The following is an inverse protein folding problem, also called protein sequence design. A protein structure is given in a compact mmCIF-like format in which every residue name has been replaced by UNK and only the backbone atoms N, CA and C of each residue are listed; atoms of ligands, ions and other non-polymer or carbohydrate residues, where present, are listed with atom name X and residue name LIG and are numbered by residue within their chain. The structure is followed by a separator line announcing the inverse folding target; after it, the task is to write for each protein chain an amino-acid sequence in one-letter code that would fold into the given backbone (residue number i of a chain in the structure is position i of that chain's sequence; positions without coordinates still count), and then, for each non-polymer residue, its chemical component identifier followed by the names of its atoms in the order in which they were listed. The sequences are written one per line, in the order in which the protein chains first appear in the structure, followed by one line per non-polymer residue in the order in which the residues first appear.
data_IF_695196797157
#
_entry.id   IF_695196797157
#
_cell.length_a   1.000
_cell.length_b   1.000
_cell.length_c   1.000
_cell.angle_alpha   90.00
_cell.angle_beta   90.00
_cell.angle_gamma   90.00
#
_symmetry.space_group_name_H-M   'P 1'
#
loop_
_entity.id
_entity.type
_entity.pdbx_description
1 polymer ?
#
# COMPACT_ATOMS: atom_id res chain seq x y z
N UNK A 1 18.29 9.70 -3.64
CA UNK A 1 18.92 10.81 -3.10
C UNK A 1 18.00 12.07 -2.43
N UNK A 2 16.98 12.11 -3.84
CA UNK A 2 15.87 13.08 -3.94
C UNK A 2 14.72 13.04 -2.82
N UNK A 3 14.31 11.70 -3.11
CA UNK A 3 13.40 11.40 -2.35
C UNK A 3 13.77 11.00 -0.78
N UNK A 4 14.66 10.53 -0.08
CA UNK A 4 15.17 10.53 1.59
C UNK A 4 15.38 11.93 1.86
N UNK A 5 16.20 12.83 0.91
CA UNK A 5 16.27 13.85 1.33
C UNK A 5 14.76 14.50 2.16
N UNK A 6 14.09 14.38 1.00
CA UNK A 6 12.50 15.04 1.28
C UNK A 6 12.03 14.80 2.74
N UNK A 7 12.39 13.17 2.69
CA UNK A 7 11.84 12.70 4.00
C UNK A 7 12.71 13.08 5.02
N UNK A 8 13.77 13.22 5.48
CA UNK A 8 14.46 13.64 6.08
C UNK A 8 13.81 15.19 6.44
N UNK A 9 13.46 15.88 5.74
CA UNK A 9 12.98 17.22 5.81
C UNK A 9 12.03 17.06 6.71
N UNK A 10 10.56 16.20 6.01
CA UNK A 10 9.64 15.79 6.48
C UNK A 10 9.87 15.48 7.74
N UNK A 11 10.86 14.43 8.16
CA UNK A 11 11.12 14.30 9.63
C UNK A 11 11.09 15.13 10.87
N UNK A 12 12.04 16.35 10.41
CA UNK A 12 12.37 17.37 11.00
C UNK A 12 11.42 18.53 11.28
N UNK A 13 10.53 18.60 10.21
CA UNK A 13 9.29 19.52 10.24
C UNK A 13 8.38 18.80 11.06
N UNK A 14 7.76 17.62 10.90
CA UNK A 14 6.83 17.25 11.27
C UNK A 14 6.91 16.30 12.51
N UNK A 15 8.70 16.64 13.21
CA UNK A 15 8.93 15.70 14.63
C UNK A 15 8.13 16.51 15.49
N UNK A 16 7.57 15.43 16.71
CA UNK A 16 6.44 15.81 17.74
C UNK A 16 7.54 16.82 18.66
N UNK A 17 8.39 16.88 18.84
CA UNK A 17 9.74 17.85 19.40
C UNK A 17 9.59 19.06 18.79
N UNK A 18 9.09 19.37 17.66
CA UNK A 18 8.80 20.98 17.10
C UNK A 18 7.54 21.30 17.64
N UNK A 19 6.39 20.70 17.94
CA UNK A 19 5.37 20.71 18.89
C UNK A 19 5.58 21.44 20.12
N UNK A 20 6.49 20.99 20.85
CA UNK A 20 7.06 21.82 21.93
C UNK A 20 7.52 23.00 22.04
N UNK A 21 7.57 23.53 21.31
CA UNK A 21 8.27 24.70 21.41
C UNK A 21 7.72 25.92 20.87
N UNK A 22 6.61 26.01 21.16
CA UNK A 22 5.12 26.92 21.05
C UNK A 22 4.49 26.97 22.26
N UNK A 23 4.84 26.12 23.26
CA UNK A 23 4.15 26.31 24.50
C UNK A 23 4.22 25.77 25.60
N UNK A 24 4.96 27.16 26.50
CA UNK A 24 4.84 27.06 27.51
C UNK A 24 3.85 27.51 28.10
N UNK A 25 3.53 26.09 29.23
CA UNK A 25 2.25 26.37 30.40
C UNK A 25 0.77 25.37 30.11
N UNK A 26 0.82 23.93 30.50
CA UNK A 26 -0.07 24.14 31.46
C UNK A 26 -0.07 22.67 31.70
N UNK A 27 -0.20 21.96 33.22
CA UNK A 27 -0.18 20.82 34.00
C UNK A 27 -1.55 20.14 33.40
N UNK A 28 -1.74 19.56 32.77
CA UNK A 28 -3.22 18.51 32.61
C UNK A 28 -2.93 17.17 31.91
N UNK A 29 -2.65 15.80 32.36
CA UNK A 29 -2.65 14.66 31.66
C UNK A 29 -4.17 14.10 31.53
N UNK A 30 -5.11 14.49 30.67
CA UNK A 30 -6.15 14.65 29.63
C UNK A 30 -5.80 13.40 29.19
N UNK A 31 -6.09 12.69 29.14
CA UNK A 31 -5.93 11.20 28.13
C UNK A 31 -6.65 11.42 27.24
N UNK A 32 -5.90 11.97 26.07
CA UNK A 32 -7.04 12.53 24.46
C UNK A 32 -6.95 10.88 24.09
N UNK A 33 -8.07 11.03 23.82
CA UNK A 33 -8.41 10.36 23.13
C UNK A 33 -8.45 9.93 21.36
N UNK A 34 -8.00 8.94 20.75
CA UNK A 34 -7.72 9.30 18.97
C UNK A 34 -9.15 10.24 18.29
N UNK A 35 -10.48 9.64 19.23
CA UNK A 35 -11.46 10.21 18.26
C UNK A 35 -11.39 12.03 17.91
N UNK A 36 -10.24 12.74 18.13
CA UNK A 36 -10.15 14.39 18.17
C UNK A 36 -9.38 15.00 17.10
N UNK A 37 -8.45 13.45 16.83
CA UNK A 37 -7.50 14.37 15.65
C UNK A 37 -7.68 14.01 14.51
N UNK A 38 -8.15 15.15 13.96
CA UNK A 38 -8.31 14.78 12.40
C UNK A 38 -7.26 15.48 11.79
N UNK A 39 -7.47 14.84 9.96
CA UNK A 39 -6.40 14.80 9.41
C UNK A 39 -5.90 16.59 8.99
N UNK A 40 -7.29 17.10 8.63
CA UNK A 40 -7.54 18.92 8.56
C UNK A 40 -7.32 19.14 10.15
N UNK A 41 -6.36 19.03 10.92
CA UNK A 41 -5.65 19.93 11.75
C UNK A 41 -4.50 19.65 11.64
N UNK A 42 -3.68 19.07 10.63
CA UNK A 42 -2.34 18.78 10.02
C UNK A 42 -2.01 19.99 9.54
N UNK A 43 -3.08 20.70 8.69
CA UNK A 43 -2.90 21.56 7.64
C UNK A 43 -3.01 23.19 8.30
N UNK A 44 -3.54 23.19 9.58
CA UNK A 44 -3.68 24.20 10.24
C UNK A 44 -2.10 24.53 11.09
N UNK A 45 -1.41 23.86 10.96
CA UNK A 45 -0.03 24.32 11.48
C UNK A 45 1.06 24.39 10.58
N UNK A 46 1.67 25.67 10.17
CA UNK A 46 2.32 25.46 9.08
C UNK A 46 3.71 24.89 9.24
N UNK A 47 4.26 24.13 10.17
CA UNK A 47 5.17 22.81 9.40
C UNK A 47 5.06 21.98 9.21
N UNK A 48 3.78 21.40 9.79
CA UNK A 48 3.26 20.24 8.97
C UNK A 48 2.34 20.85 7.60
N UNK A 49 2.31 21.48 7.70
CA UNK A 49 1.37 21.95 5.90
C UNK A 49 2.76 21.39 5.16
N UNK A 50 4.16 22.37 5.09
CA UNK A 50 5.14 21.97 4.47
C UNK A 50 5.77 20.81 4.35
N UNK A 51 5.97 20.20 5.11
CA UNK A 51 5.71 18.83 5.08
C UNK A 51 4.89 17.81 4.83
N UNK A 52 3.68 18.02 4.55
CA UNK A 52 2.30 17.58 3.32
C UNK A 52 2.70 17.88 1.99
N UNK A 53 3.25 19.66 1.70
CA UNK A 53 3.48 19.31 0.41
C UNK A 53 4.89 19.25 0.06
N UNK A 54 5.55 18.85 1.07
CA UNK A 54 6.72 17.55 0.17
C UNK A 54 6.54 16.43 -0.12
N UNK A 55 5.52 15.39 0.91
CA UNK A 55 5.42 14.72 0.83
C UNK A 55 4.46 14.27 -0.62
N UNK A 56 3.85 15.36 -1.06
CA UNK A 56 2.59 15.43 -2.54
C UNK A 56 3.78 15.72 -3.46
N UNK A 57 4.84 16.16 -3.33
CA UNK A 57 5.76 16.68 -4.54
C UNK A 57 6.25 15.56 -4.48
N UNK A 58 7.20 14.35 -3.25
CA UNK A 58 7.52 13.33 -3.70
C UNK A 58 6.54 12.90 -4.30
N UNK A 59 5.29 12.62 -3.81
CA UNK A 59 4.42 11.48 -4.48
C UNK A 59 4.04 11.98 -5.86
N UNK A 60 3.89 13.06 -6.34
CA UNK A 60 3.69 13.48 -7.44
C UNK A 60 5.19 13.54 -8.65
N UNK A 61 5.97 13.82 -8.10
CA UNK A 61 7.22 13.54 -8.84
C UNK A 61 7.64 11.79 -8.78
N UNK A 62 7.38 10.81 -8.05
CA UNK A 62 7.38 9.81 -8.38
C UNK A 62 6.04 9.14 -9.44
N UNK A 63 5.05 9.29 -9.23
CA UNK A 63 4.12 9.14 -9.93
C UNK A 63 4.31 9.36 -11.72
N UNK A 64 4.71 11.14 -12.10
CA UNK A 64 4.88 11.45 -12.69
C UNK A 64 5.82 10.45 -13.93
N UNK A 65 6.95 9.89 -13.57
CA UNK A 65 7.56 9.09 -14.39
C UNK A 65 6.70 7.75 -14.68
N UNK A 66 5.31 7.51 -14.40
CA UNK A 66 4.92 6.39 -15.22
C UNK A 66 4.07 6.29 -16.84
N UNK A 67 4.22 7.89 -17.12
CA UNK A 67 4.69 8.04 -18.57
C UNK A 67 5.19 7.52 -19.09
N UNK A 68 6.55 7.60 -19.17
CA UNK A 68 8.10 7.25 -19.89
C UNK A 68 8.31 5.55 -19.56
N UNK A 69 8.08 4.76 -20.94
CA UNK A 69 7.71 3.15 -20.72
C UNK A 69 9.38 2.93 -20.99
N UNK A 70 10.63 3.28 -20.34
CA UNK A 70 11.91 2.97 -20.95
C UNK A 70 12.53 2.91 -19.45
N UNK A 71 12.57 2.99 -18.19
CA UNK A 71 13.17 2.98 -17.20
C UNK A 71 12.36 2.63 -15.36
N UNK A 72 12.35 0.71 -15.80
CA UNK A 72 12.16 0.25 -14.57
C UNK A 72 12.65 0.81 -12.83
N UNK A 73 13.68 1.38 -13.13
CA UNK A 73 14.23 2.34 -12.16
C UNK A 73 13.59 3.10 -11.55
N UNK A 74 12.59 3.65 -11.84
CA UNK A 74 11.74 4.97 -11.15
C UNK A 74 10.63 4.27 -10.36
N UNK A 75 10.00 3.42 -10.50
CA UNK A 75 8.98 3.10 -9.39
C UNK A 75 9.42 2.60 -8.24
N UNK A 76 10.83 2.41 -8.26
CA UNK A 76 11.40 1.78 -7.16
C UNK A 76 11.37 3.13 -5.83
N UNK A 77 11.37 3.94 -6.25
CA UNK A 77 11.44 5.71 -5.56
C UNK A 77 10.02 5.52 -4.69
N UNK A 78 9.04 5.05 -5.33
CA UNK A 78 7.82 5.02 -4.49
C UNK A 78 7.82 4.21 -3.40
N UNK A 79 8.05 2.81 -3.67
CA UNK A 79 8.59 1.82 -2.77
C UNK A 79 9.31 1.97 -1.81
N UNK A 80 10.41 2.37 -2.43
CA UNK A 80 11.27 3.39 -0.70
C UNK A 80 10.90 4.16 0.08
N UNK A 81 9.62 5.31 -0.68
CA UNK A 81 9.27 6.09 0.27
C UNK A 81 8.39 5.38 0.89
N UNK A 82 7.30 4.77 1.06
CA UNK A 82 6.59 3.89 1.75
C UNK A 82 7.25 2.98 2.64
N UNK A 83 8.29 2.23 2.44
CA UNK A 83 9.25 1.62 3.22
C UNK A 83 9.63 2.88 4.59
N UNK A 84 10.29 4.05 4.19
CA UNK A 84 10.50 5.12 5.03
C UNK A 84 9.77 5.35 5.86
N UNK A 85 8.61 5.89 5.03
CA UNK A 85 7.45 6.10 5.76
C UNK A 85 7.07 5.35 7.00
N UNK A 86 6.54 4.18 6.98
CA UNK A 86 6.61 3.69 7.46
C UNK A 86 7.59 2.82 8.60
N UNK A 87 8.47 2.87 8.64
CA UNK A 87 9.79 2.91 9.34
C UNK A 87 9.30 4.33 10.34
N UNK A 88 9.34 5.45 9.61
CA UNK A 88 9.01 6.67 10.61
C UNK A 88 7.65 6.63 11.43
N UNK A 89 6.60 5.80 11.12
CA UNK A 89 5.71 6.07 11.59
C UNK A 89 5.47 4.47 12.84
N UNK A 90 6.27 3.91 12.44
CA UNK A 90 6.54 2.56 13.35
C UNK A 90 7.31 3.15 14.62
N UNK A 91 8.18 4.08 14.46
CA UNK A 91 9.06 4.78 15.54
C UNK A 91 8.28 6.08 16.23
N UNK A 92 7.64 6.40 15.45
CA UNK A 92 7.19 7.51 16.40
C UNK A 92 7.96 8.67 16.06
N UNK A 93 8.32 8.68 15.24
CA UNK A 93 9.12 9.94 15.14
C UNK A 93 8.30 11.49 14.33
N UNK A 94 7.15 10.91 13.93
CA UNK A 94 6.35 12.02 12.99
C UNK A 94 5.38 12.56 14.38
N UNK A 95 4.84 14.02 14.20
CA UNK A 95 3.44 14.26 15.03
C UNK A 95 2.31 13.71 14.68
N UNK A 96 1.35 13.42 15.46
CA UNK A 96 0.21 12.57 14.87
C UNK A 96 -0.73 12.92 14.30
N UNK A 97 -0.79 14.37 14.14
CA UNK A 97 -1.89 14.86 12.83
C UNK A 97 -1.31 14.34 11.39
N UNK A 98 0.45 14.38 11.02
CA UNK A 98 0.46 13.38 10.53
C UNK A 98 0.62 12.30 10.26
N UNK A 99 0.80 11.40 10.97
CA UNK A 99 0.63 9.80 10.62
C UNK A 99 -0.43 9.71 10.70
N UNK A 100 -1.87 10.56 11.15
CA UNK A 100 -3.05 10.22 10.16
C UNK A 100 -3.91 10.93 8.72
N UNK A 101 -2.67 11.79 8.70
CA UNK A 101 -2.57 12.31 7.22
C UNK A 101 -2.14 11.53 6.15
N UNK A 102 -1.13 10.64 6.66
CA UNK A 102 -0.22 9.90 5.95
C UNK A 102 -1.02 8.62 5.18
N UNK A 103 -1.77 8.26 6.84
CA UNK A 103 -2.48 6.90 6.95
C UNK A 103 -3.93 7.26 5.49
N UNK A 104 -5.11 8.59 5.97
CA UNK A 104 -5.43 8.63 4.97
C UNK A 104 -5.35 9.33 3.77
N UNK A 105 -4.28 9.71 3.44
CA UNK A 105 -4.16 9.83 1.56
C UNK A 105 -2.73 9.25 1.38
N UNK A 106 -2.39 8.43 1.69
CA UNK A 106 -1.19 7.47 1.16
C UNK A 106 -1.45 5.94 1.35
N UNK A 107 -1.62 5.46 2.87
CA UNK A 107 -1.65 4.19 3.30
C UNK A 107 -3.06 3.21 2.61
N UNK A 108 -4.07 4.51 3.03
CA UNK A 108 -5.77 4.03 2.42
C UNK A 108 -5.67 3.51 0.46
N UNK A 109 -4.68 3.67 0.43
CA UNK A 109 -4.38 3.54 -1.55
C UNK A 109 -4.13 2.33 -1.10
N UNK A 110 -3.97 1.21 -0.53
CA UNK A 110 -4.01 0.10 -0.63
C UNK A 110 -5.03 -1.39 -0.75
N UNK A 111 -6.10 -0.48 -0.56
CA UNK A 111 -7.27 -1.06 -0.48
C UNK A 111 -7.58 -1.58 -2.25
N UNK A 112 -7.74 0.41 -2.48
CA UNK A 112 -7.89 0.54 -4.07
C UNK A 112 -7.11 -0.07 -5.02
N UNK A 113 -5.83 -0.35 -4.83
CA UNK A 113 -4.76 -0.56 -5.84
C UNK A 113 -4.59 -2.38 -5.75
N UNK A 114 -4.97 -2.93 -4.45
CA UNK A 114 -4.08 -4.52 -4.63
C UNK A 114 -5.28 -5.40 -4.06
N UNK A 115 -6.48 -4.76 -3.49
CA UNK A 115 -7.49 -5.67 -3.15
C UNK A 115 -8.80 -5.61 -3.81
N UNK A 116 -9.05 -6.78 -4.47
CA UNK A 116 -10.60 -7.12 -4.95
C UNK A 116 -11.82 -7.29 -3.78
N UNK A 117 -12.46 -6.88 -3.79
CA UNK A 117 -13.91 -7.16 -3.04
C UNK A 117 -14.54 -9.17 -3.64
N UNK A 118 -15.20 -9.35 -3.43
CA UNK A 118 -15.72 -10.49 -3.63
C UNK A 118 -16.89 -10.64 -5.12
N UNK A 119 -17.31 -9.15 -4.98
CA UNK A 119 -17.82 -8.66 -6.57
C UNK A 119 -16.91 -8.48 -7.49
N UNK A 120 -16.04 -7.74 -7.37
CA UNK A 120 -14.42 -7.27 -8.03
C UNK A 120 -13.83 -8.70 -8.50
N UNK A 121 -13.37 -9.54 -8.03
CA UNK A 121 -13.19 -10.65 -8.20
C UNK A 121 -13.74 -11.29 -9.05
N UNK A 122 -14.68 -11.87 -9.06
CA UNK A 122 -16.08 -12.47 -9.83
C UNK A 122 -16.10 -11.81 -11.19
N UNK A 123 -16.05 -10.67 -10.95
CA UNK A 123 -16.18 -9.99 -12.44
C UNK A 123 -14.93 -10.09 -13.24
N UNK A 124 -13.58 -10.10 -12.28
CA UNK A 124 -12.53 -10.24 -13.18
C UNK A 124 -12.34 -11.82 -13.59
N UNK A 125 -12.90 -12.71 -12.60
CA UNK A 125 -12.76 -14.30 -13.20
C UNK A 125 -13.72 -14.83 -14.06
N UNK A 126 -14.22 -14.16 -14.73
CA UNK A 126 -15.23 -13.83 -16.22
C UNK A 126 -14.57 -13.27 -17.26
N UNK A 127 -14.18 -12.22 -17.18
CA UNK A 127 -13.32 -11.15 -18.09
C UNK A 127 -12.48 -12.16 -18.15
N UNK A 128 -11.32 -12.60 -17.60
CA UNK A 128 -10.33 -13.40 -17.81
C UNK A 128 -10.46 -14.44 -18.74
N UNK A 129 -11.63 -15.09 -18.75
CA UNK A 129 -11.86 -16.20 -20.18
C UNK A 129 -11.88 -15.93 -21.48
N UNK A 130 -11.72 -14.17 -21.30
CA UNK A 130 -11.96 -13.68 -23.11
C UNK A 130 -10.24 -13.33 -23.49
N UNK A 131 -9.51 -13.39 -22.34
CA UNK A 131 -8.25 -12.74 -22.21
C UNK A 131 -7.14 -13.17 -22.09
N UNK A 132 -7.28 -14.02 -20.88
CA UNK A 132 -6.02 -15.52 -20.74
C UNK A 132 -6.21 -16.45 -20.76
N UNK A 133 -6.66 -17.00 -21.92
CA UNK A 133 -7.30 -18.12 -22.44
C UNK A 133 -6.28 -18.97 -22.11
N UNK A 134 -4.81 -18.98 -21.81
CA UNK A 134 -3.63 -20.49 -21.58
C UNK A 134 -3.63 -20.43 -20.14
N UNK A 135 -3.36 -19.17 -19.54
CA UNK A 135 -2.87 -19.02 -17.83
C UNK A 135 -4.43 -18.37 -17.09
N UNK A 136 -5.72 -18.82 -16.91
CA UNK A 136 -6.54 -18.55 -16.19
C UNK A 136 -6.12 -18.13 -14.71
N UNK A 137 -7.02 -17.88 -13.87
CA UNK A 137 -6.38 -17.17 -12.83
C UNK A 137 -7.48 -17.89 -11.70
N UNK A 138 -6.92 -18.51 -10.22
CA UNK A 138 -7.56 -18.52 -9.48
C UNK A 138 -7.13 -18.15 -8.05
N UNK A 139 -7.44 -18.44 -6.93
CA UNK A 139 -7.25 -17.82 -5.44
C UNK A 139 -6.23 -18.80 -4.89
N UNK A 140 -5.42 -18.40 -4.64
CA UNK A 140 -4.10 -19.06 -3.44
C UNK A 140 -4.28 -18.75 -2.17
N UNK A 141 -3.46 -19.51 -1.63
CA UNK A 141 -3.72 -19.78 -0.03
C UNK A 141 -4.86 -19.01 0.56
N UNK A 142 -5.78 -18.95 0.29
CA UNK A 142 -7.03 -18.97 0.96
C UNK A 142 -7.50 -19.75 2.06
N UNK A 143 -7.17 -19.00 3.43
CA UNK A 143 -7.36 -19.67 4.67
C UNK A 143 -8.43 -19.71 5.59
N UNK A 144 -8.94 -18.07 4.95
CA UNK A 144 -10.80 -17.94 5.33
C UNK A 144 -11.72 -18.59 4.45
N UNK A 145 -11.09 -19.04 3.40
CA UNK A 145 -12.16 -19.82 2.60
C UNK A 145 -13.39 -18.96 1.88
N UNK A 146 -14.34 -19.68 1.78
CA UNK A 146 -15.87 -19.25 1.16
C UNK A 146 -16.23 -17.30 2.01
N UNK A 147 -15.25 -16.83 3.27
CA UNK A 147 -15.67 -16.29 3.96
C UNK A 147 -14.65 -15.32 3.62
N UNK A 148 -13.75 -15.18 3.01
CA UNK A 148 -12.97 -14.27 2.72
C UNK A 148 -13.39 -12.98 2.44
N UNK A 149 -13.48 -11.79 3.01
CA UNK A 149 -14.36 -10.58 2.40
C UNK A 149 -12.87 -9.91 0.99
N UNK A 150 -12.25 -10.14 1.00
CA UNK A 150 -10.83 -9.82 -0.09
C UNK A 150 -10.56 -11.08 -0.71
N UNK A 151 -9.40 -10.02 -1.39
CA UNK A 151 -8.76 -11.16 -2.43
C UNK A 151 -7.36 -9.88 -2.88
N UNK A 152 -6.27 -10.10 -2.95
CA UNK A 152 -5.01 -9.76 -3.16
C UNK A 152 -4.53 -9.88 -4.77
N UNK A 153 -4.93 -8.81 -5.59
CA UNK A 153 -4.50 -8.42 -7.06
C UNK A 153 -3.15 -8.59 -7.43
N UNK A 154 -2.23 -9.53 -7.25
CA UNK A 154 -1.36 -10.26 -7.81
C UNK A 154 -1.42 -10.26 -9.16
N UNK A 155 -1.25 -11.63 -10.09
CA UNK A 155 -1.48 -11.77 -11.25
C UNK A 155 -2.29 -10.72 -12.12
N UNK A 156 -2.86 -10.13 -11.66
CA UNK A 156 -3.93 -8.80 -12.95
C UNK A 156 -2.93 -7.83 -12.68
N UNK A 157 -2.55 -7.53 -11.91
CA UNK A 157 -0.79 -6.11 -12.02
C UNK A 157 0.10 -6.56 -12.77
N UNK A 158 0.43 -7.82 -12.54
CA UNK A 158 1.32 -8.39 -13.67
C UNK A 158 0.84 -8.24 -15.05
N UNK A 159 -0.39 -8.94 -14.92
CA UNK A 159 -0.66 -9.34 -16.31
C UNK A 159 -1.62 -7.70 -16.72
N UNK A 160 -1.38 -6.73 -16.55
CA UNK A 160 -2.29 -5.61 -16.45
C UNK A 160 -2.00 -5.34 -17.99
N UNK A 161 -1.07 -5.33 -18.69
CA UNK A 161 -0.37 -4.78 -19.97
C UNK A 161 -0.94 -5.73 -21.10
N UNK A 162 -1.06 -6.91 -20.67
CA UNK A 162 -2.10 -7.66 -21.41
C UNK A 162 -3.51 -8.03 -21.86
N UNK A 163 -3.99 -7.15 -20.17
CA UNK A 163 -5.11 -6.96 -20.06
C UNK A 163 -5.84 -5.94 -20.49
N UNK A 164 -4.82 -4.75 -20.74
CA UNK A 164 -5.16 -3.09 -21.08
C UNK A 164 -3.91 -2.42 -21.65
N UNK A 165 -3.48 -2.03 -23.06
CA UNK A 165 -2.80 -1.85 -23.42
C UNK A 165 -2.34 -0.33 -22.92
N UNK A 166 -3.39 0.68 -22.45
CA UNK A 166 -3.54 1.70 -21.34
C UNK A 166 -2.82 1.16 -19.88
N UNK A 167 -2.99 0.27 -19.69
CA UNK A 167 -2.61 -0.36 -18.28
C UNK A 167 -0.99 -0.43 -18.08
N UNK A 168 -0.19 0.03 -18.88
CA UNK A 168 1.71 -0.55 -18.50
C UNK A 168 1.43 0.23 -17.08
N UNK A 169 1.37 1.11 -17.30
CA UNK A 169 1.15 1.64 -15.29
C UNK A 169 1.12 0.89 -14.17
N UNK A 170 0.45 -0.62 -14.10
CA UNK A 170 -0.17 -0.83 -13.21
C UNK A 170 0.41 -2.10 -13.09
N UNK A 171 1.38 -3.01 -13.99
CA UNK A 171 2.75 -3.71 -14.28
C UNK A 171 3.82 -3.18 -12.97
N UNK A 172 4.04 -2.02 -13.09
CA UNK A 172 4.99 -1.80 -11.72
C UNK A 172 4.57 -0.87 -10.45
N UNK A 173 3.53 -0.98 -10.48
CA UNK A 173 2.63 -0.62 -8.94
C UNK A 173 2.69 -2.23 -7.70
N UNK A 174 2.76 -3.18 -8.65
CA UNK A 174 2.95 -4.35 -7.88
C UNK A 174 4.93 -4.34 -7.13
N UNK A 175 5.04 -3.53 -7.30
CA UNK A 175 6.52 -3.40 -7.05
C UNK A 175 6.67 -2.59 -5.48
N UNK A 176 5.35 -1.99 -5.77
CA UNK A 176 5.20 -0.95 -4.37
C UNK A 176 4.33 -1.76 -3.27
N UNK A 177 3.69 -3.25 -3.58
CA UNK A 177 2.85 -3.79 -2.74
C UNK A 177 3.42 -3.85 -1.30
N UNK A 178 4.27 -4.26 -1.25
CA UNK A 178 5.05 -4.43 0.19
C UNK A 178 5.06 -3.88 1.01
N UNK A 179 5.47 -2.43 0.43
CA UNK A 179 5.98 -1.39 0.93
C UNK A 179 4.65 -0.87 1.41
N UNK A 180 4.07 -0.12 0.75
CA UNK A 180 2.50 0.26 1.01
C UNK A 180 1.77 -0.54 2.13
N UNK A 181 1.73 -1.89 1.86
CA UNK A 181 1.43 -2.71 2.99
C UNK A 181 2.02 -2.62 4.33
N UNK A 182 3.28 -2.58 4.19
CA UNK A 182 4.24 -1.93 5.87
C UNK A 182 3.83 -0.99 6.37
N UNK A 183 3.71 0.21 5.34
CA UNK A 183 3.10 1.53 5.55
C UNK A 183 1.52 1.48 6.31
N UNK A 184 0.65 0.69 5.53
CA UNK A 184 -0.90 0.93 6.19
C UNK A 184 -0.71 -0.01 7.62
N UNK A 185 -0.28 -1.21 7.46
CA UNK A 185 0.43 -1.86 9.06
C UNK A 185 1.05 -0.53 9.92
N UNK A 186 2.10 -0.32 9.80
CA UNK A 186 2.31 1.15 10.63
C UNK A 186 1.64 1.93 11.30
N UNK A 187 0.82 2.21 9.98
CA UNK A 187 -0.40 2.96 10.05
C UNK A 187 -1.13 2.86 11.07
N UNK A 188 -1.92 1.37 11.32
CA UNK A 188 -2.92 0.92 11.97
C UNK A 188 -2.26 0.57 13.08
N UNK A 189 -1.20 0.07 13.46
CA UNK A 189 -1.04 -0.11 14.76
C UNK A 189 -0.35 1.85 15.53
N UNK A 190 -0.27 2.65 14.79
CA UNK A 190 0.13 3.59 15.30
C UNK A 190 -1.12 4.04 15.22
N UNK A 191 -2.55 4.49 15.23
CA UNK A 191 -4.04 4.44 15.37
C UNK A 191 -4.04 3.16 16.85
N UNK A 192 -4.17 2.35 16.31
CA UNK A 192 -5.17 1.28 16.54
C UNK A 192 -4.15 0.77 18.54
N UNK A 193 -3.12 1.45 18.80
CA UNK A 193 -2.12 1.36 20.18
C UNK A 193 -1.38 0.31 19.97
N UNK A 194 -1.06 -0.38 18.71
CA UNK A 194 -0.36 -1.45 18.29
C UNK A 194 -1.28 -2.74 17.74
N UNK A 195 -2.75 -2.78 18.06
CA UNK A 195 -3.58 -3.32 17.05
C UNK A 195 -3.51 -3.76 15.90
N UNK A 196 -4.23 -4.33 15.26
CA UNK A 196 -4.19 -4.85 13.85
C UNK A 196 -5.46 -5.41 13.39
N UNK A 197 -6.49 -5.39 14.72
CA UNK A 197 -8.02 -6.26 13.82
C UNK A 197 -8.87 -5.16 13.05
N UNK A 198 -8.34 -3.88 12.60
CA UNK A 198 -8.52 -3.16 11.69
C UNK A 198 -8.77 -3.83 10.23
N UNK A 199 -7.55 -4.79 10.11
CA UNK A 199 -6.67 -5.08 8.95
C UNK A 199 -6.44 -6.95 9.12
N UNK A 200 -7.24 -7.53 9.73
CA UNK A 200 -7.36 -8.79 10.24
C UNK A 200 -7.22 -10.05 8.96
N UNK A 201 -8.42 -9.36 8.39
CA UNK A 201 -8.99 -10.48 7.60
C UNK A 201 -7.75 -10.34 6.10
N UNK A 202 -6.58 -9.22 6.03
CA UNK A 202 -5.51 -9.94 4.98
C UNK A 202 -4.54 -10.28 5.26
N UNK A 203 -4.57 -11.63 6.62
CA UNK A 203 -4.06 -12.39 7.24
C UNK A 203 -3.91 -13.95 6.28
N UNK A 204 -5.96 -13.96 6.24
CA UNK A 204 -6.58 -15.33 5.95
C UNK A 204 -6.90 -14.71 4.36
N UNK A 205 -6.57 -13.66 4.17
CA UNK A 205 -7.29 -13.82 2.15
C UNK A 205 -6.33 -14.45 1.56
N UNK A 206 -7.13 -14.50 0.55
CA UNK A 206 -6.60 -15.43 -0.44
C UNK A 206 -5.52 -14.51 -1.54
N UNK A 207 -4.67 -15.10 -2.59
CA UNK A 207 -3.66 -14.16 -3.15
C UNK A 207 -4.36 -14.60 -4.72
N UNK A 208 -4.39 -13.67 -5.51
CA UNK A 208 -4.95 -13.97 -7.20
C UNK A 208 -3.72 -14.73 -7.72
N UNK A 209 -3.85 -15.64 -8.22
CA UNK A 209 -2.72 -15.87 -9.26
C UNK A 209 -2.56 -17.29 -9.89
N UNK A 210 -1.93 -17.20 -10.66
CA UNK A 210 -2.60 -18.19 -11.91
C UNK A 210 -2.85 -19.72 -11.60
N UNK A 211 -3.82 -20.57 -12.48
CA UNK A 211 -4.09 -21.19 -12.26
C UNK A 211 -3.14 -22.81 -11.83
N UNK A 212 -2.87 -23.48 -10.74
CA UNK A 212 -1.75 -24.41 -10.86
C UNK A 212 -1.91 -25.68 -12.25
N UNK A 213 -0.86 -25.39 -12.57
CA UNK A 213 -0.79 -26.83 -13.50
C UNK A 213 -0.79 -28.14 -12.60
N UNK A 214 -1.63 -28.93 -12.51
CA UNK A 214 -1.36 -30.19 -11.62
C UNK A 214 -0.53 -30.94 -13.26
N UNK A 215 0.79 -31.18 -12.43
CA UNK A 215 1.99 -31.83 -13.00
C UNK A 215 1.48 -33.54 -12.33
N UNK A 216 0.54 -33.99 -13.25
CA UNK A 216 0.06 -34.95 -13.46
C UNK A 216 0.99 -35.59 -14.41
N UNK A 217 2.38 -36.41 -13.54
CA UNK A 217 3.16 -36.69 -14.51
C UNK A 217 2.85 -37.81 -15.79
N UNK A 218 2.81 -36.79 -17.36
CA UNK A 218 2.68 -37.91 -18.65
C UNK A 218 3.42 -39.46 -18.04
N UNK A 219 3.05 -40.15 -17.16
CA UNK A 219 4.00 -41.63 -17.09
C UNK A 219 3.15 -42.77 -18.03
N UNK A 220 2.30 -41.45 -19.03
CA UNK A 220 2.03 -42.45 -20.28
C UNK A 220 2.83 -42.51 -21.64
N UNK A 221 4.09 -41.89 -21.38
CA UNK A 221 5.18 -42.07 -22.06
C UNK A 221 5.81 -43.86 -21.82
N UNK A 222 5.05 -44.80 -22.66
CA UNK A 222 5.28 -45.62 -22.54
C UNK A 222 6.07 -46.39 -23.72
N UNK A 223 7.65 -45.95 -23.59
CA UNK A 223 8.69 -46.58 -24.78
C UNK A 223 8.23 -48.24 -24.75
N UNK A 224 7.80 -48.27 -25.99
CA UNK A 224 8.47 -49.20 -26.84
C UNK A 224 8.38 -51.14 -26.65
N UNK A 225 7.60 -51.35 -27.80
CA UNK A 225 7.74 -52.84 -28.59
C UNK A 225 6.68 -53.85 -27.53
#
# INVERSE_FOLDING_TARGET
MGVIGGLAIVTKMGSRDSANVSGSSQHGMIAFRMSDVTATQALRRPLLQQAINILEMIRHSCAKSYVSADTDLELSCLSIAHDELAYLVSKRLLDRHLEVWINDHIADAFSDLFLFDKEEMNDMMEAQKEFLKGMPMQTWMNLDGVDSGVTVKVYPCLCAPVLSPDAIQQRDLILSLCSLFKLMQACEKAANNGSLDGIDALLGCGVCLYEKLSTEVRDAYVWGD
#
